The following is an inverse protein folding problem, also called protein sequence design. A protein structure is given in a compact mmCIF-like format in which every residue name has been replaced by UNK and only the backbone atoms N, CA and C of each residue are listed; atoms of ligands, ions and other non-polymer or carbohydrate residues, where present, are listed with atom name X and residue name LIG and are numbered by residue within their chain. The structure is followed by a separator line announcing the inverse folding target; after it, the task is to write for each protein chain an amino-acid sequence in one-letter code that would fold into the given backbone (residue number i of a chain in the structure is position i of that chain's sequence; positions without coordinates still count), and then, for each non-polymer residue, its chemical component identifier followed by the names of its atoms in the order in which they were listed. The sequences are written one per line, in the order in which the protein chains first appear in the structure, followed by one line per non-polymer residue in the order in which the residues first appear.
data_IF_576138676017
#
_entry.id   IF_576138676017
#
_cell.length_a   1.000
_cell.length_b   1.000
_cell.length_c   1.000
_cell.angle_alpha   90.00
_cell.angle_beta   90.00
_cell.angle_gamma   90.00
#
_symmetry.space_group_name_H-M   'P 1'
#
loop_
_entity.id
_entity.type
_entity.pdbx_description
1 polymer ?
#
# COMPACT_ATOMS: atom_id res chain seq x y z
N UNK A 1 2.37 13.22 -10.73
CA UNK A 1 3.14 12.69 -9.33
C UNK A 1 3.39 14.46 -8.74
N UNK A 2 2.04 14.19 -7.51
CA UNK A 2 2.29 15.78 -6.74
C UNK A 2 3.66 15.64 -6.26
N UNK A 3 4.19 16.79 -6.29
CA UNK A 3 5.73 17.09 -5.84
C UNK A 3 5.45 17.60 -4.42
N UNK A 4 5.24 16.72 -3.14
CA UNK A 4 5.37 17.77 -2.09
C UNK A 4 6.20 18.91 -1.49
N UNK A 5 6.27 19.78 -1.92
CA UNK A 5 7.26 21.07 -1.50
C UNK A 5 8.10 20.27 -0.25
N UNK A 6 9.17 20.14 -0.42
CA UNK A 6 10.22 19.82 0.83
C UNK A 6 10.68 18.80 0.93
N UNK A 7 9.60 17.23 -0.05
CA UNK A 7 10.22 16.20 0.03
C UNK A 7 10.66 16.13 -1.13
N UNK A 8 12.02 15.55 -1.18
CA UNK A 8 12.20 15.30 -2.53
C UNK A 8 11.74 13.74 -2.71
N UNK A 9 10.76 12.93 -3.69
CA UNK A 9 10.88 12.14 -4.47
C UNK A 9 12.31 11.44 -4.07
N UNK A 10 13.44 11.13 -3.84
CA UNK A 10 14.30 10.53 -3.51
C UNK A 10 14.79 9.08 -4.00
N UNK A 11 15.84 8.68 -4.26
CA UNK A 11 16.39 7.21 -4.26
C UNK A 11 16.15 7.11 -2.97
N UNK A 12 16.40 5.62 -2.67
CA UNK A 12 16.93 5.24 -1.30
C UNK A 12 17.85 5.56 -0.55
N UNK A 13 17.94 5.78 0.29
CA UNK A 13 18.93 7.01 1.11
C UNK A 13 19.17 8.08 0.88
N UNK A 14 17.57 8.81 0.47
CA UNK A 14 17.88 10.11 0.47
C UNK A 14 18.60 10.80 2.30
N UNK A 15 18.90 11.72 2.07
CA UNK A 15 19.27 12.56 3.42
C UNK A 15 18.16 13.23 3.99
N UNK A 16 17.20 13.50 2.89
CA UNK A 16 15.59 14.06 4.07
C UNK A 16 14.62 12.72 4.56
N UNK A 17 14.75 11.90 3.73
CA UNK A 17 13.97 10.85 4.53
C UNK A 17 15.10 9.92 5.92
N UNK A 18 16.30 9.97 5.63
CA UNK A 18 17.36 9.53 6.61
C UNK A 18 17.20 10.41 7.94
N UNK A 19 16.72 11.72 7.69
CA UNK A 19 16.57 12.54 8.72
C UNK A 19 15.46 12.23 9.66
N UNK A 20 14.32 11.99 8.95
CA UNK A 20 12.92 11.82 9.70
C UNK A 20 13.12 9.84 10.12
N UNK A 21 13.98 9.04 10.03
CA UNK A 21 14.35 7.96 10.15
C UNK A 21 14.98 8.55 11.84
N UNK A 22 16.02 9.07 11.98
CA UNK A 22 16.61 9.82 12.62
C UNK A 22 15.69 10.44 13.96
N UNK A 23 14.50 10.92 13.67
CA UNK A 23 13.71 11.56 14.45
C UNK A 23 13.13 10.28 15.13
N UNK A 24 12.80 9.32 14.59
CA UNK A 24 11.86 7.66 15.13
C UNK A 24 13.01 7.62 15.87
N UNK A 25 13.99 7.44 16.18
CA UNK A 25 14.92 6.75 16.66
C UNK A 25 14.89 6.75 18.11
N UNK A 26 14.18 7.72 18.71
CA UNK A 26 13.60 7.58 20.31
C UNK A 26 12.98 6.75 20.86
N UNK A 27 12.06 6.13 20.60
CA UNK A 27 11.27 4.67 20.92
C UNK A 27 12.66 3.87 21.20
N UNK A 28 13.59 3.88 19.93
CA UNK A 28 14.27 2.59 19.61
C UNK A 28 15.57 2.57 20.68
N UNK A 29 16.24 3.96 20.95
CA UNK A 29 17.14 4.07 22.07
C UNK A 29 16.85 3.94 23.29
N UNK A 30 15.91 3.80 23.53
CA UNK A 30 14.52 4.12 24.90
C UNK A 30 15.04 2.06 25.35
N UNK A 31 14.77 1.13 24.41
CA UNK A 31 15.36 -0.33 24.59
C UNK A 31 16.24 -0.79 23.87
N UNK A 32 16.94 0.04 23.13
CA UNK A 32 17.82 -1.35 22.45
C UNK A 32 19.30 0.01 22.60
N UNK A 33 20.34 -0.78 22.94
CA UNK A 33 21.96 0.21 22.86
C UNK A 33 22.44 -0.12 21.32
N UNK A 34 23.02 0.74 21.40
CA UNK A 34 23.80 1.05 20.29
C UNK A 34 24.66 -0.18 20.03
N UNK A 35 24.18 -0.70 18.48
CA UNK A 35 25.23 -2.25 18.06
C UNK A 35 24.83 -3.03 18.89
N UNK A 36 23.76 -3.13 19.36
CA UNK A 36 22.97 -4.44 20.40
C UNK A 36 22.98 -5.39 18.62
N UNK A 37 22.19 -5.01 17.80
CA UNK A 37 22.39 -6.06 16.99
C UNK A 37 23.39 -6.29 15.98
N UNK A 38 24.81 -5.98 15.99
CA UNK A 38 25.55 -6.34 15.47
C UNK A 38 25.52 -7.23 14.83
N UNK A 39 25.54 -7.94 13.68
CA UNK A 39 25.67 -9.16 12.65
C UNK A 39 23.86 -9.91 12.90
N UNK A 40 23.21 -8.97 13.32
CA UNK A 40 22.01 -9.58 12.93
C UNK A 40 21.06 -9.07 11.29
N UNK A 41 21.02 -10.07 10.20
CA UNK A 41 20.62 -9.97 9.41
C UNK A 41 18.73 -10.35 9.49
N UNK A 42 17.79 -9.12 8.86
CA UNK A 42 16.58 -8.94 8.56
C UNK A 42 16.34 -9.37 7.17
N UNK A 43 15.47 -9.97 6.94
CA UNK A 43 14.97 -9.76 5.05
C UNK A 43 13.43 -9.83 5.03
N UNK A 44 13.13 -8.51 4.09
CA UNK A 44 12.43 -7.57 4.32
C UNK A 44 11.90 -7.86 2.99
N UNK A 45 10.74 -8.57 2.91
CA UNK A 45 9.86 -8.56 1.41
C UNK A 45 8.57 -7.78 0.84
N UNK A 46 8.73 -6.91 -0.09
CA UNK A 46 7.76 -6.12 -0.62
C UNK A 46 7.49 -6.02 -1.90
N UNK A 47 6.48 -5.25 -2.21
CA UNK A 47 6.45 -4.72 -3.74
C UNK A 47 7.35 -3.47 -4.60
N UNK A 48 7.79 -3.97 -5.72
CA UNK A 48 8.92 -3.31 -5.94
C UNK A 48 8.04 -2.13 -6.78
N UNK A 49 7.13 -2.02 -7.75
CA UNK A 49 5.79 -1.40 -7.90
C UNK A 49 5.86 -0.50 -7.29
N UNK A 50 5.61 -0.48 -5.80
CA UNK A 50 5.02 0.83 -4.86
C UNK A 50 6.48 1.34 -4.58
N UNK A 51 7.39 1.64 -5.39
CA UNK A 51 8.30 2.77 -5.31
C UNK A 51 8.36 3.54 -3.94
N UNK A 52 7.29 4.25 -3.65
CA UNK A 52 6.85 5.38 -2.48
C UNK A 52 6.92 4.59 -0.62
N UNK A 53 6.74 3.17 -1.10
CA UNK A 53 6.88 2.39 0.63
C UNK A 53 8.51 2.13 0.67
N UNK A 54 9.04 1.37 -0.62
CA UNK A 54 10.03 0.49 -0.29
C UNK A 54 11.34 1.77 -0.34
N UNK A 55 11.03 3.12 -0.70
CA UNK A 55 11.93 4.43 -0.95
C UNK A 55 11.71 4.47 0.36
N UNK A 56 11.35 4.95 0.70
CA UNK A 56 10.82 5.40 2.44
C UNK A 56 11.47 4.67 3.46
N UNK A 57 10.79 3.46 2.99
CA UNK A 57 11.44 2.52 4.32
C UNK A 57 12.87 2.54 4.40
N UNK A 58 13.52 2.05 3.12
CA UNK A 58 15.19 2.56 2.81
C UNK A 58 15.49 3.44 3.52
N UNK A 59 14.85 4.31 3.15
CA UNK A 59 15.79 5.96 4.02
C UNK A 59 15.46 5.81 5.00
N UNK A 60 14.38 5.27 6.25
CA UNK A 60 13.99 5.38 7.36
C UNK A 60 14.45 4.32 7.88
N UNK A 61 15.10 3.41 7.45
CA UNK A 61 15.39 2.32 8.64
C UNK A 61 17.26 2.36 8.24
N UNK A 62 17.77 2.98 7.82
CA UNK A 62 19.29 3.77 7.14
C UNK A 62 19.86 3.67 8.81
N UNK A 63 19.27 4.64 9.40
CA UNK A 63 19.36 5.45 10.52
C UNK A 63 19.10 3.86 12.02
N UNK A 64 18.11 3.69 12.05
CA UNK A 64 18.09 2.17 12.73
C UNK A 64 19.38 1.10 12.62
N UNK A 65 19.64 0.85 11.57
CA UNK A 65 20.55 0.04 10.86
C UNK A 65 21.86 0.55 11.30
N UNK A 66 22.31 2.09 11.30
CA UNK A 66 23.34 2.25 11.54
C UNK A 66 24.04 2.57 13.37
N UNK A 67 22.41 2.62 13.76
CA UNK A 67 22.14 2.90 15.63
C UNK A 67 22.29 1.11 16.05
N UNK A 68 21.74 0.44 15.50
CA UNK A 68 21.33 -1.13 16.34
C UNK A 68 22.40 -2.27 15.40
N UNK A 69 23.20 -1.95 14.64
CA UNK A 69 24.49 -2.45 13.98
C UNK A 69 23.57 -3.67 13.41
N UNK A 70 22.11 -3.74 12.90
CA UNK A 70 21.69 -5.40 12.21
C UNK A 70 21.58 -4.36 10.64
N UNK A 71 21.22 -5.28 9.97
CA UNK A 71 21.11 -5.03 8.54
C UNK A 71 19.90 -5.32 7.77
N UNK A 72 19.44 -5.15 6.51
CA UNK A 72 17.88 -5.24 6.26
C UNK A 72 18.40 -5.65 5.15
N UNK A 73 17.97 -6.43 4.54
CA UNK A 73 17.90 -7.26 2.96
C UNK A 73 17.12 -7.14 2.56
N UNK A 74 16.55 -6.61 1.33
CA UNK A 74 15.29 -6.58 0.45
C UNK A 74 15.05 -7.42 -0.67
N UNK A 75 13.69 -7.81 -0.05
CA UNK A 75 13.30 -8.89 -1.38
C UNK A 75 12.26 -7.83 -1.98
N UNK A 76 12.88 -7.59 -3.27
CA UNK A 76 11.46 -6.14 -4.40
C UNK A 76 11.08 -7.35 -5.21
N UNK A 77 9.52 -7.20 -4.95
CA UNK A 77 8.93 -8.17 -6.26
C UNK A 77 7.90 -7.52 -6.99
N UNK A 78 7.75 -7.38 -8.45
CA UNK A 78 6.84 -6.80 -8.94
C UNK A 78 5.10 -7.87 -8.58
N UNK A 79 4.36 -7.40 -8.66
CA UNK A 79 3.05 -7.57 -8.11
C UNK A 79 2.98 -8.76 -9.05
N UNK A 80 2.94 -9.08 -9.99
CA UNK A 80 2.63 -10.07 -10.97
C UNK A 80 3.56 -11.20 -9.66
N UNK A 81 4.89 -10.88 -9.55
CA UNK A 81 5.55 -12.55 -8.61
C UNK A 81 4.97 -12.03 -6.93
N UNK A 82 5.02 -11.18 -6.71
CA UNK A 82 4.33 -11.23 -5.52
C UNK A 82 3.31 -11.88 -4.82
N UNK A 83 2.37 -12.69 -5.53
CA UNK A 83 1.40 -12.90 -5.18
C UNK A 83 1.64 -14.56 -5.27
N UNK A 84 1.97 -14.99 -6.31
CA UNK A 84 2.48 -16.80 -6.21
C UNK A 84 3.69 -16.62 -5.50
N UNK A 85 4.32 -15.86 -4.93
CA UNK A 85 5.58 -16.23 -3.81
C UNK A 85 5.02 -16.40 -2.53
N UNK A 86 4.29 -15.15 -2.17
CA UNK A 86 3.31 -15.40 -0.61
C UNK A 86 2.49 -16.65 -0.59
N UNK A 87 1.19 -16.72 -1.66
CA UNK A 87 0.62 -17.85 -2.21
C UNK A 87 1.57 -19.55 -1.92
N UNK A 88 2.65 -19.51 -2.40
CA UNK A 88 3.68 -20.61 -2.32
C UNK A 88 4.45 -20.70 -0.58
N UNK A 89 4.86 -19.04 -0.16
CA UNK A 89 5.27 -19.50 1.32
C UNK A 89 3.80 -19.70 2.30
N UNK A 90 2.60 -19.45 2.19
CA UNK A 90 1.68 -20.34 3.07
C UNK A 90 1.23 -21.55 2.65
N UNK A 91 1.12 -21.96 1.28
CA UNK A 91 0.95 -23.63 0.82
C UNK A 91 2.35 -24.42 1.84
N UNK A 92 3.40 -24.22 1.79
CA UNK A 92 4.61 -24.71 2.29
C UNK A 92 4.56 -24.81 3.96
N UNK A 93 3.82 -23.75 4.25
CA UNK A 93 4.26 -23.05 5.03
C UNK A 93 5.89 -23.01 6.32
N UNK A 94 6.46 -22.20 4.88
CA UNK A 94 7.80 -21.44 4.51
C UNK A 94 8.22 -20.47 4.36
N UNK A 95 8.88 -19.52 5.47
CA UNK A 95 9.10 -18.29 4.55
C UNK A 95 10.50 -18.00 5.07
N UNK A 96 11.03 -17.04 3.69
CA UNK A 96 12.37 -17.14 3.86
C UNK A 96 12.62 -15.78 3.83
N UNK A 97 11.40 -14.72 4.77
CA UNK A 97 11.79 -13.36 4.95
C UNK A 97 11.04 -13.21 6.20
N UNK A 98 11.65 -12.14 7.06
CA UNK A 98 11.24 -12.11 8.22
C UNK A 98 10.12 -10.78 9.05
N UNK A 99 10.05 -9.84 7.45
CA UNK A 99 9.12 -8.50 7.44
C UNK A 99 8.65 -8.53 6.41
N UNK A 100 7.41 -8.91 6.19
CA UNK A 100 6.45 -8.78 4.84
C UNK A 100 5.01 -7.56 4.62
N UNK A 101 5.67 -6.66 3.49
CA UNK A 101 4.87 -5.77 3.00
C UNK A 101 3.35 -6.27 2.68
N UNK A 102 2.37 -6.21 3.22
CA UNK A 102 1.12 -7.08 3.07
C UNK A 102 -0.46 -6.33 2.53
N UNK A 103 -0.78 -6.80 1.65
CA UNK A 103 -2.42 -6.12 1.64
C UNK A 103 -2.83 -6.57 2.26
N UNK A 104 -4.09 -6.05 2.78
CA UNK A 104 -5.09 -6.66 3.57
C UNK A 104 -6.09 -7.86 3.45
N UNK A 105 -6.37 -8.44 2.31
CA UNK A 105 -6.82 -9.41 1.75
C UNK A 105 -6.27 -11.10 2.19
N UNK A 106 -4.60 -11.24 2.56
CA UNK A 106 -4.04 -11.95 2.93
C UNK A 106 -3.87 -12.49 4.71
N UNK A 107 -4.55 -11.61 5.42
CA UNK A 107 -4.55 -11.89 6.74
C UNK A 107 -5.24 -13.47 7.21
N UNK A 108 -5.91 -13.54 6.51
CA UNK A 108 -6.94 -15.21 6.94
C UNK A 108 -5.84 -16.40 6.66
N UNK A 109 -5.15 -15.80 5.54
CA UNK A 109 -3.79 -16.83 4.60
C UNK A 109 -2.97 -16.81 5.42
N UNK A 110 -2.07 -16.20 6.10
CA UNK A 110 -1.15 -15.93 6.30
C UNK A 110 -1.61 -15.97 8.41
N UNK A 111 -2.15 -15.00 9.02
CA UNK A 111 -1.92 -15.10 10.66
C UNK A 111 -3.19 -16.42 10.53
N UNK A 112 -3.91 -16.73 10.13
CA UNK A 112 -4.67 -17.62 10.20
C UNK A 112 -4.10 -19.19 9.88
N UNK A 113 -2.86 -19.22 9.06
CA UNK A 113 -2.14 -20.36 8.83
C UNK A 113 -0.78 -20.10 9.87
N UNK A 114 -0.76 -19.38 10.83
CA UNK A 114 0.33 -19.28 12.00
C UNK A 114 1.59 -19.31 11.04
N UNK A 115 1.81 -18.01 10.09
CA UNK A 115 2.68 -17.52 9.38
C UNK A 115 3.36 -16.15 9.88
N UNK A 116 1.71 -15.63 10.37
CA UNK A 116 2.29 -14.43 11.38
C UNK A 116 2.82 -14.46 12.82
N UNK A 117 3.63 -13.47 13.55
CA UNK A 117 3.33 -13.72 15.08
C UNK A 117 2.55 -12.06 14.98
N UNK A 118 1.75 -12.23 16.22
CA UNK A 118 1.01 -11.44 16.76
C UNK A 118 1.47 -10.29 17.42
N UNK A 119 1.27 -9.34 17.25
CA UNK A 119 1.47 -7.51 17.33
C UNK A 119 1.32 -7.77 18.76
N UNK A 120 2.69 -7.77 19.91
CA UNK A 120 2.57 -7.60 20.92
C UNK A 120 2.51 -6.21 21.59
N UNK A 121 1.81 -6.02 22.67
CA UNK A 121 1.50 -4.94 23.20
C UNK A 121 2.14 -3.76 23.02
N UNK A 122 3.49 -3.99 23.74
CA UNK A 122 4.08 -2.67 23.86
C UNK A 122 4.06 -1.98 22.14
N UNK A 123 3.89 -2.66 21.12
CA UNK A 123 3.58 -2.30 19.72
C UNK A 123 3.52 -1.70 19.48
N UNK A 124 1.67 -1.63 19.65
CA UNK A 124 0.24 -1.22 19.69
C UNK A 124 0.82 0.14 20.40
N UNK A 125 1.19 0.30 21.94
CA UNK A 125 1.17 1.27 22.93
C UNK A 125 2.41 2.23 21.79
N UNK A 126 3.26 1.66 21.25
CA UNK A 126 4.37 2.75 20.57
C UNK A 126 4.16 2.95 18.95
N UNK A 127 2.87 2.48 18.76
CA UNK A 127 2.21 3.35 17.57
C UNK A 127 0.84 4.11 17.79
N UNK A 128 0.50 4.17 18.76
CA UNK A 128 -1.10 4.61 19.03
C UNK A 128 -1.85 3.77 18.77
N UNK A 129 -1.96 2.38 18.79
CA UNK A 129 -2.53 1.77 17.87
C UNK A 129 -4.45 1.93 17.59
N UNK A 130 -5.14 2.87 18.87
CA UNK A 130 -6.50 3.28 18.79
C UNK A 130 -6.23 4.62 18.43
N UNK A 131 -5.26 5.04 18.42
CA UNK A 131 -5.62 6.74 17.22
C UNK A 131 -5.16 6.49 15.72
N UNK A 132 -5.01 5.21 15.19
CA UNK A 132 -5.28 5.17 13.39
C UNK A 132 -6.98 5.62 13.43
N UNK A 133 -6.47 6.35 12.26
CA UNK A 133 -7.65 6.65 11.41
C UNK A 133 -8.81 5.44 11.21
N UNK A 134 -10.31 6.07 11.20
CA UNK A 134 -11.34 4.64 11.65
C UNK A 134 -11.15 3.99 10.63
N UNK A 135 -10.73 3.60 9.35
CA UNK A 135 -10.54 2.42 7.97
C UNK A 135 -9.53 1.58 7.94
N UNK A 136 -8.14 1.87 9.31
CA UNK A 136 -7.68 1.50 9.04
C UNK A 136 -7.28 0.66 10.53
N UNK A 137 -8.35 1.10 11.66
CA UNK A 137 -8.90 0.23 13.09
C UNK A 137 -8.98 -1.07 12.24
N UNK A 138 -9.81 -2.11 13.81
CA UNK A 138 -9.66 -3.03 13.51
C UNK A 138 -11.08 -3.22 12.88
N UNK A 139 -11.68 -4.28 11.93
CA UNK A 139 -10.82 -5.24 11.95
C UNK A 139 -10.10 -5.35 11.10
N UNK A 140 -9.30 -4.15 9.95
CA UNK A 140 -8.00 -4.42 9.23
C UNK A 140 -6.96 -4.76 10.23
N UNK A 141 -6.15 -5.53 10.01
CA UNK A 141 -4.71 -6.29 9.95
C UNK A 141 -5.19 -6.96 11.30
N UNK A 142 -6.47 -7.13 11.65
CA UNK A 142 -6.78 -8.30 12.71
C UNK A 142 -7.15 -9.71 12.15
N UNK A 143 -6.61 -10.70 13.25
CA UNK A 143 -7.57 -12.33 12.52
C UNK A 143 -7.66 -12.93 14.37
N UNK A 144 -9.35 -13.26 14.06
CA UNK A 144 -9.77 -13.65 15.35
C UNK A 144 -9.53 -13.16 16.24
N UNK A 145 -9.75 -11.34 16.20
CA UNK A 145 -9.72 -10.48 16.89
C UNK A 145 -8.19 -10.05 17.83
N UNK A 146 -7.24 -10.56 17.00
CA UNK A 146 -5.64 -10.39 17.53
C UNK A 146 -5.43 -9.45 16.17
N UNK A 147 -4.11 -8.72 16.31
CA UNK A 147 -3.60 -7.47 15.53
C UNK A 147 -2.27 -7.96 14.96
N UNK A 148 -1.78 -8.58 13.82
CA UNK A 148 -1.05 -8.90 13.30
C UNK A 148 0.10 -8.25 12.16
N UNK A 149 -0.50 -6.98 11.91
CA UNK A 149 0.66 -6.03 10.98
C UNK A 149 0.43 -4.70 11.43
N UNK A 150 0.94 -3.66 11.66
CA UNK A 150 0.64 -1.89 11.28
C UNK A 150 0.25 -1.43 10.12
N UNK A 151 -0.82 -1.24 9.91
CA UNK A 151 -1.28 -0.64 9.18
C UNK A 151 -0.48 1.44 8.66
N UNK A 152 0.03 1.25 7.43
CA UNK A 152 1.14 1.83 7.25
C UNK A 152 0.33 2.94 5.97
N UNK A 153 -0.71 1.91 5.30
CA UNK A 153 -1.14 3.08 4.17
C UNK A 153 -2.52 2.53 4.31
N UNK A 154 -3.48 2.90 3.55
CA UNK A 154 -4.90 2.96 3.18
C UNK A 154 -5.61 3.50 1.74
N UNK A 155 -6.26 2.89 1.08
CA UNK A 155 -6.46 3.39 0.10
C UNK A 155 -8.09 3.96 0.32
N UNK A 156 -8.28 4.79 -0.93
CA UNK A 156 -9.96 5.05 -1.08
C UNK A 156 -10.34 4.74 -2.27
N UNK A 157 -11.49 4.80 -2.51
CA UNK A 157 -12.20 4.59 -3.95
C UNK A 157 -12.89 5.66 -4.55
N UNK A 158 -11.91 6.37 -5.25
CA UNK A 158 -12.16 7.65 -6.10
C UNK A 158 -12.59 7.36 -7.50
N UNK A 159 -13.97 8.16 -8.06
CA UNK A 159 -14.46 7.82 -8.82
C UNK A 159 -13.52 9.01 -9.88
N UNK A 160 -12.70 8.63 -10.91
CA UNK A 160 -11.21 9.51 -11.75
C UNK A 160 -12.57 9.48 -13.09
N UNK A 161 -12.89 10.79 -13.55
CA UNK A 161 -13.36 11.61 -15.16
C UNK A 161 -12.27 12.34 -15.59
N UNK A 162 -12.71 12.31 -17.04
CA UNK A 162 -12.23 12.79 -17.84
C UNK A 162 -13.48 14.07 -18.45
N UNK A 163 -12.75 15.19 -17.62
CA UNK A 163 -13.32 17.00 -17.62
C UNK A 163 -13.32 17.32 -19.16
N UNK A 164 -12.69 16.70 -19.97
CA UNK A 164 -13.49 16.74 -21.31
C UNK A 164 -14.72 15.85 -21.99
N UNK A 165 -15.39 15.08 -20.97
CA UNK A 165 -16.58 14.72 -21.53
C UNK A 165 -17.41 15.26 -21.15
N UNK A 166 -17.25 16.17 -20.22
CA UNK A 166 -18.63 16.78 -19.71
C UNK A 166 -18.57 18.40 -19.87
N UNK A 167 -19.37 19.14 -19.90
CA UNK A 167 -19.97 20.45 -20.41
C UNK A 167 -20.83 20.36 -21.88
N UNK A 168 -20.68 21.98 -21.99
CA UNK A 168 -21.69 22.12 -23.31
C UNK A 168 -20.69 20.93 -24.67
N UNK A 169 -21.59 20.69 -25.56
CA UNK A 169 -21.23 20.01 -26.60
C UNK A 169 -20.17 18.75 -26.55
N UNK A 170 -20.15 18.05 -24.98
CA UNK A 170 -19.10 17.30 -24.97
C UNK A 170 -19.87 15.95 -25.39
N UNK A 171 -18.46 14.47 -25.52
CA UNK A 171 -19.24 13.07 -25.87
C UNK A 171 -20.48 12.84 -25.03
N UNK A 172 -20.22 12.91 -23.93
CA UNK A 172 -21.65 12.17 -22.94
C UNK A 172 -23.03 13.59 -22.79
N UNK A 173 -22.81 14.48 -23.73
CA UNK A 173 -24.08 15.84 -23.80
C UNK A 173 -24.49 16.10 -22.66
N UNK A 174 -23.71 15.46 -21.45
CA UNK A 174 -24.11 16.30 -20.11
C UNK A 174 -23.13 17.38 -19.39
N UNK A 175 -23.62 18.04 -18.53
CA UNK A 175 -22.69 19.33 -17.70
C UNK A 175 -21.65 18.57 -16.92
N UNK A 176 -22.37 17.53 -16.05
CA UNK A 176 -21.66 17.43 -14.60
C UNK A 176 -21.02 16.15 -14.82
N UNK A 177 -20.90 15.53 -14.27
CA UNK A 177 -19.64 14.21 -14.42
C UNK A 177 -21.07 13.40 -13.23
N UNK A 178 -20.88 12.12 -13.58
CA UNK A 178 -21.98 11.25 -12.35
C UNK A 178 -22.01 11.40 -10.89
N UNK A 179 -23.10 11.00 -10.62
CA UNK A 179 -23.28 11.09 -8.98
C UNK A 179 -23.77 9.22 -8.54
N UNK A 180 -24.53 8.69 -9.26
CA UNK A 180 -24.64 7.33 -9.15
C UNK A 180 -24.26 6.48 -9.77
N UNK A 181 -23.88 4.93 -9.71
CA UNK A 181 -23.61 4.21 -10.51
C UNK A 181 -24.51 3.92 -11.45
N UNK A 182 -25.47 3.97 -11.35
CA UNK A 182 -26.49 3.99 -12.00
C UNK A 182 -27.03 4.83 -13.57
N UNK A 183 -26.35 6.20 -13.66
CA UNK A 183 -25.41 7.31 -14.14
C UNK A 183 -24.28 7.03 -14.61
N UNK A 184 -23.08 6.40 -13.80
CA UNK A 184 -22.53 6.08 -14.78
C UNK A 184 -22.33 4.91 -15.70
N UNK A 185 -23.32 4.25 -15.19
CA UNK A 185 -23.58 2.96 -16.63
C UNK A 185 -24.37 3.43 -17.40
N UNK A 186 -24.96 4.82 -17.64
CA UNK A 186 -25.88 4.96 -18.90
C UNK A 186 -25.11 6.02 -19.52
N UNK A 187 -24.05 6.85 -18.77
CA UNK A 187 -23.10 7.50 -19.30
C UNK A 187 -22.25 6.85 -20.70
N UNK A 188 -21.90 5.47 -19.81
CA UNK A 188 -20.90 4.35 -20.48
C UNK A 188 -21.67 3.67 -21.78
N UNK A 189 -22.97 3.30 -21.48
CA UNK A 189 -23.69 2.71 -22.73
C UNK A 189 -23.99 4.17 -23.55
N UNK A 190 -24.23 5.13 -23.48
CA UNK A 190 -24.74 6.51 -24.17
C UNK A 190 -23.07 7.17 -25.09
N UNK A 191 -21.40 6.94 -24.45
CA UNK A 191 -20.25 7.07 -24.98
C UNK A 191 -19.74 5.59 -25.96
N UNK A 192 -20.56 4.83 -25.54
CA UNK A 192 -19.66 3.40 -26.36
C UNK A 192 -19.47 3.25 -27.81
N UNK A 193 -18.21 3.47 -28.40
CA UNK A 193 -18.93 3.53 -30.20
C UNK A 193 -18.73 4.98 -30.53
N UNK A 194 -18.89 6.02 -30.27
CA UNK A 194 -18.89 7.38 -30.34
C UNK A 194 -16.81 7.34 -30.30
N UNK A 195 -16.82 8.62 -30.99
CA UNK A 195 -15.16 9.17 -31.24
C UNK A 195 -14.55 9.35 -30.10
N UNK A 196 -13.88 9.50 -29.07
CA UNK A 196 -13.26 10.12 -28.28
C UNK A 196 -12.64 11.35 -28.94
N UNK A 197 -12.79 12.72 -28.11
CA UNK A 197 -12.67 13.69 -28.56
C UNK A 197 -10.84 14.01 -28.69
N UNK A 198 -10.50 13.44 -28.04
CA UNK A 198 -8.91 13.57 -27.56
C UNK A 198 -7.93 12.64 -28.69
N UNK A 199 -8.57 11.67 -28.96
CA UNK A 199 -7.64 10.31 -29.73
C UNK A 199 -8.24 10.41 -30.75
N UNK A 200 -9.60 10.74 -31.09
CA UNK A 200 -10.35 10.03 -32.40
C UNK A 200 -10.45 8.50 -32.25
N UNK A 201 -9.88 7.92 -31.58
CA UNK A 201 -10.41 6.33 -31.24
C UNK A 201 -12.20 6.47 -30.78
N UNK A 202 -12.59 5.26 -31.18
CA UNK A 202 -13.63 4.87 -30.33
C UNK A 202 -13.66 4.72 -28.97
N UNK A 203 -14.72 5.27 -27.89
CA UNK A 203 -14.82 5.25 -27.07
C UNK A 203 -14.93 4.40 -25.94
N UNK A 204 -14.49 4.50 -24.59
CA UNK A 204 -15.10 3.28 -23.61
C UNK A 204 -15.73 4.32 -22.81
N UNK A 205 -16.11 3.25 -21.87
CA UNK A 205 -17.67 4.09 -21.01
C UNK A 205 -17.11 3.85 -19.64
N UNK A 206 -16.59 3.19 -19.21
CA UNK A 206 -15.98 2.58 -18.12
C UNK A 206 -14.56 1.96 -17.77
N UNK A 207 -13.72 1.97 -17.22
CA UNK A 207 -12.41 1.06 -17.18
C UNK A 207 -12.57 1.03 -15.47
N UNK A 208 -11.79 -0.37 -15.22
CA UNK A 208 -11.84 -1.04 -13.97
C UNK A 208 -10.45 -1.96 -14.00
N UNK A 209 -9.40 -2.25 -13.29
CA UNK A 209 -8.50 -2.64 -13.52
C UNK A 209 -8.92 -4.39 -12.53
N UNK A 210 -9.18 -5.08 -13.24
CA UNK A 210 -10.17 -6.24 -12.83
C UNK A 210 -8.94 -7.55 -12.84
N UNK A 211 -8.15 -7.40 -13.19
CA UNK A 211 -6.97 -8.10 -13.26
C UNK A 211 -5.91 -8.00 -12.14
N UNK A 212 -5.12 -8.85 -11.38
CA UNK A 212 -4.06 -8.89 -10.56
C UNK A 212 -4.66 -7.92 -9.36
N UNK A 213 -5.58 -7.20 -9.19
CA UNK A 213 -6.04 -6.41 -8.16
C UNK A 213 -7.22 -6.61 -7.66
N UNK A 214 -7.25 -6.46 -6.18
CA UNK A 214 -8.26 -7.34 -5.32
C UNK A 214 -9.60 -6.17 -4.88
N UNK A 215 -9.30 -4.82 -5.85
CA UNK A 215 -10.69 -3.77 -5.50
C UNK A 215 -11.95 -4.32 -6.31
N UNK A 216 -11.51 -5.16 -7.08
CA UNK A 216 -13.19 -5.51 -7.65
C UNK A 216 -14.42 -5.81 -6.71
N UNK A 217 -13.67 -6.56 -5.41
CA UNK A 217 -15.17 -6.79 -4.98
C UNK A 217 -15.43 -5.80 -3.94
N UNK A 218 -15.03 -4.68 -3.94
CA UNK A 218 -15.29 -3.65 -3.16
C UNK A 218 -16.37 -2.51 -3.84
N UNK A 219 -16.71 -3.00 -5.29
CA UNK A 219 -18.07 -1.75 -5.99
C UNK A 219 -18.77 -2.77 -5.53
N UNK A 220 -19.33 -4.03 -4.94
CA UNK A 220 -20.56 -4.82 -4.92
C UNK A 220 -20.52 -4.97 -3.09
N UNK A 221 -20.31 -4.38 -2.68
CA UNK A 221 -20.24 -4.24 -0.79
C UNK A 221 -20.67 -2.89 0.09
#
# INVERSE_FOLDING_TARGET
IMKIPGVGMGSPGDAEWQKVGEMCLGPVKDRVKPGEFKGVELTFMGLNNQNLHNFLFRGFLKPWEAYTGAKINWIDLAQADYNPRLQQSIATKTVDFDIIEMGAPFEGDTAGQGLLNEMPDWVKDQIDYDDLVGYLQPPVGTWDGKAYRINIDGDCHTFCYRTDYFGSGSITGRANPPKTWQEVNQISKDVVGKKDPLTGLPAHGFLDPLKGWGGFGMYFL
#
